data_IF_088548988057
#
_entry.id   IF_088548988057
#
_cell.length_a   1.000
_cell.length_b   1.000
_cell.length_c   1.000
_cell.angle_alpha   90.00
_cell.angle_beta   90.00
_cell.angle_gamma   90.00
#
_symmetry.space_group_name_H-M   'P 1'
#
loop_
_entity.id
_entity.type
_entity.pdbx_description
1 polymer ?
#
# COMPACT_ATOMS: atom_id res chain seq x y z
N UNK A 1 20.56 -7.89 -28.39
CA UNK A 1 20.59 -7.82 -27.00
C UNK A 1 20.02 -6.05 -26.81
N UNK A 2 19.61 -5.69 -25.40
CA UNK A 2 18.87 -4.08 -25.18
C UNK A 2 18.11 -4.18 -26.51
N UNK A 3 16.36 -4.56 -25.27
CA UNK A 3 14.91 -4.19 -25.71
C UNK A 3 14.23 -4.56 -24.92
N UNK A 4 13.78 -3.96 -24.02
CA UNK A 4 12.58 -4.12 -23.06
C UNK A 4 12.57 -3.08 -21.78
N UNK A 5 12.32 -2.08 -21.93
CA UNK A 5 11.84 -0.49 -20.90
C UNK A 5 10.51 -1.45 -21.85
N UNK A 6 10.02 -2.35 -21.46
CA UNK A 6 8.77 -2.42 -21.44
C UNK A 6 7.70 -2.13 -20.35
N UNK A 7 7.92 -0.44 -20.36
CA UNK A 7 6.95 0.78 -19.42
C UNK A 7 6.14 0.83 -19.99
N UNK A 8 4.55 0.36 -20.11
CA UNK A 8 3.38 0.84 -20.88
C UNK A 8 3.12 2.50 -19.98
N UNK A 9 3.75 3.52 -20.69
CA UNK A 9 3.16 4.72 -20.32
C UNK A 9 1.73 4.72 -20.99
N UNK A 10 0.51 4.63 -19.72
CA UNK A 10 -0.70 4.58 -20.33
C UNK A 10 -1.59 4.82 -18.79
N UNK A 11 -1.97 5.70 -18.02
CA UNK A 11 -3.19 6.43 -18.73
C UNK A 11 -4.39 5.17 -19.69
N UNK A 12 -4.85 4.74 -18.55
CA UNK A 12 -6.19 4.19 -18.25
C UNK A 12 -5.96 2.54 -17.21
N UNK A 13 -7.24 2.75 -16.13
CA UNK A 13 -7.38 1.23 -15.56
C UNK A 13 -7.69 0.45 -15.90
N UNK A 14 -6.34 -0.18 -16.90
CA UNK A 14 -6.04 -1.70 -17.04
C UNK A 14 -6.01 -2.89 -16.34
N UNK A 15 -6.79 -4.01 -16.83
CA UNK A 15 -6.89 -5.04 -16.31
C UNK A 15 -5.64 -5.41 -14.87
N UNK A 16 -4.28 -4.70 -15.12
CA UNK A 16 -3.08 -4.65 -14.16
C UNK A 16 -3.51 -3.63 -13.19
N UNK A 17 -4.01 -2.77 -12.98
CA UNK A 17 -4.00 -1.91 -12.10
C UNK A 17 -5.37 -2.50 -11.28
N UNK A 18 -6.45 -2.92 -11.54
CA UNK A 18 -7.19 -3.56 -11.04
C UNK A 18 -6.83 -4.99 -10.04
N UNK A 19 -6.16 -5.68 -10.80
CA UNK A 19 -5.62 -6.76 -9.90
C UNK A 19 -4.56 -6.31 -8.79
N UNK A 20 -3.54 -5.42 -9.48
CA UNK A 20 -2.95 -4.73 -7.92
C UNK A 20 -3.45 -4.19 -7.38
N UNK A 21 -4.86 -3.66 -7.02
CA UNK A 21 -5.01 -2.92 -6.09
C UNK A 21 -6.05 -4.18 -5.08
N UNK A 22 -6.78 -5.63 -5.94
CA UNK A 22 -7.00 -6.24 -5.22
C UNK A 22 -5.46 -6.75 -4.43
N UNK A 23 -4.50 -7.32 -5.00
CA UNK A 23 -3.33 -7.98 -4.42
C UNK A 23 -3.04 -6.79 -2.79
N UNK A 24 -2.87 -5.59 -3.05
CA UNK A 24 -2.46 -4.76 -2.00
C UNK A 24 -4.09 -4.58 -1.16
N UNK A 25 -5.28 -4.85 -1.49
CA UNK A 25 -6.55 -4.82 -0.81
C UNK A 25 -6.16 -5.75 0.07
N UNK A 26 -6.29 -7.25 -0.03
CA UNK A 26 -5.94 -8.76 0.33
C UNK A 26 -4.73 -8.91 1.24
N UNK A 27 -3.56 -8.17 1.14
CA UNK A 27 -2.51 -7.81 2.25
C UNK A 27 -3.10 -7.14 3.51
N UNK A 28 -3.41 -5.69 3.39
CA UNK A 28 -3.77 -4.65 3.78
C UNK A 28 -4.78 -5.38 4.78
N UNK A 29 -5.94 -6.38 3.99
CA UNK A 29 -7.25 -7.02 4.94
C UNK A 29 -6.18 -7.80 6.00
N UNK A 30 -5.54 -9.01 5.39
CA UNK A 30 -4.88 -9.32 6.37
C UNK A 30 -4.32 -9.23 7.58
N UNK A 31 -3.51 -7.57 7.81
CA UNK A 31 -2.89 -7.06 8.59
C UNK A 31 -3.92 -6.70 9.59
N UNK A 32 -5.82 -6.25 9.40
CA UNK A 32 -6.07 -6.15 10.49
C UNK A 32 -7.10 -7.29 10.82
N UNK A 33 -7.13 -8.05 10.18
CA UNK A 33 -7.65 -8.96 10.16
C UNK A 33 -7.57 -10.72 10.72
N UNK A 34 -6.32 -10.82 10.73
CA UNK A 34 -5.87 -11.88 11.30
C UNK A 34 -4.65 -11.00 12.42
N UNK A 35 -3.78 -10.49 11.74
CA UNK A 35 -2.69 -10.02 12.68
C UNK A 35 -3.55 -8.70 13.77
N UNK A 36 -4.90 -8.56 13.95
CA UNK A 36 -5.04 -7.54 14.70
C UNK A 36 -5.23 -5.85 14.76
N UNK A 37 -4.90 -5.61 13.73
CA UNK A 37 -4.11 -3.96 13.58
C UNK A 37 -5.22 -3.18 13.59
N UNK A 38 -5.69 -1.93 14.03
CA UNK A 38 -6.70 -0.76 14.05
C UNK A 38 -6.59 -0.64 11.92
N UNK A 39 -7.27 -0.80 11.57
CA UNK A 39 -7.48 -0.26 10.19
C UNK A 39 -7.07 0.96 10.04
N UNK A 40 -7.25 2.21 11.15
CA UNK A 40 -6.94 3.77 10.72
C UNK A 40 -5.47 3.44 10.65
N UNK A 41 -4.85 2.75 11.46
CA UNK A 41 -3.20 2.55 11.67
C UNK A 41 -2.68 2.20 10.57
N UNK A 42 -3.06 1.03 9.99
CA UNK A 42 -2.43 0.65 8.66
C UNK A 42 -2.78 1.27 7.71
N UNK A 43 -3.64 2.44 7.44
CA UNK A 43 -3.71 3.38 6.41
C UNK A 43 -2.81 4.49 6.60
N UNK A 44 -2.94 4.66 7.72
CA UNK A 44 -1.78 6.40 8.29
C UNK A 44 -0.44 5.47 8.11
N UNK A 45 -0.28 4.64 8.21
CA UNK A 45 1.44 4.05 8.21
C UNK A 45 1.76 3.88 6.64
N UNK A 46 0.76 3.28 5.77
CA UNK A 46 0.33 2.93 4.46
C UNK A 46 0.63 4.58 3.91
N UNK A 47 -0.43 5.53 4.06
CA UNK A 47 -0.23 6.53 3.48
C UNK A 47 1.26 7.66 3.82
N UNK A 48 1.89 7.40 4.78
CA UNK A 48 2.94 7.62 5.20
C UNK A 48 4.25 7.02 4.22
N UNK A 49 4.23 6.19 3.79
CA UNK A 49 5.13 5.23 2.89
C UNK A 49 4.47 5.41 1.76
N UNK A 50 3.74 5.46 1.40
CA UNK A 50 3.42 6.21 -0.11
C UNK A 50 3.46 8.03 -0.15
N UNK A 51 3.58 8.54 1.15
CA UNK A 51 3.88 9.98 1.14
C UNK A 51 2.83 10.68 0.45
N UNK A 52 1.31 10.17 0.55
CA UNK A 52 0.13 10.62 0.67
C UNK A 52 -0.79 11.22 2.01
N UNK A 53 -1.28 12.02 1.60
CA UNK A 53 -2.59 12.39 2.84
C UNK A 53 -3.16 11.03 3.08
N UNK A 54 -3.31 10.71 4.46
CA UNK A 54 -4.35 9.89 5.17
C UNK A 54 -5.63 9.81 4.90
N UNK A 55 -5.85 11.46 4.52
CA UNK A 55 -7.33 11.46 4.02
C UNK A 55 -7.60 11.41 2.59
N UNK A 56 -6.32 10.77 1.92
CA UNK A 56 -7.03 10.50 0.29
C UNK A 56 -5.92 9.02 0.03
N UNK A 57 -6.05 8.32 1.39
CA UNK A 57 -5.35 7.15 0.91
C UNK A 57 -6.07 6.34 0.86
N UNK A 58 -6.75 5.96 -0.17
CA UNK A 58 -7.51 5.59 -1.29
C UNK A 58 -7.21 4.72 -1.65
N UNK A 59 -7.33 2.89 -1.75
CA UNK A 59 -7.14 2.10 -2.71
C UNK A 59 -7.26 2.10 -3.85
N UNK A 60 -8.68 2.55 -4.24
CA UNK A 60 -9.79 2.74 -5.10
C UNK A 60 -8.55 3.82 -5.97
N UNK A 61 -8.11 4.38 -5.78
CA UNK A 61 -7.28 5.89 -6.71
C UNK A 61 -5.99 5.19 -6.76
N UNK A 62 -5.55 4.42 -5.91
CA UNK A 62 -4.12 3.97 -6.11
C UNK A 62 -3.55 4.30 -7.87
N UNK A 63 -2.50 4.45 -8.17
CA UNK A 63 -1.82 3.74 -9.82
C UNK A 63 -1.18 2.51 -9.48
N UNK A 64 -0.87 2.42 -10.23
CA UNK A 64 0.13 0.54 -10.79
C UNK A 64 1.29 0.82 -9.63
N UNK A 65 2.24 1.70 -9.43
CA UNK A 65 3.19 1.79 -9.11
C UNK A 65 3.06 1.92 -7.57
N UNK A 66 1.70 2.76 -7.02
CA UNK A 66 1.38 2.79 -5.66
C UNK A 66 1.12 1.41 -5.07
N UNK A 67 0.16 0.69 -5.95
CA UNK A 67 0.28 -0.86 -5.69
C UNK A 67 0.92 -1.20 -5.29
N UNK A 68 1.73 -1.23 -6.15
CA UNK A 68 3.37 -2.34 -6.02
C UNK A 68 3.95 -1.58 -4.81
N UNK A 69 3.82 -0.69 -4.48
CA UNK A 69 5.02 -0.32 -3.21
C UNK A 69 3.95 -1.15 -2.20
N UNK A 70 2.58 -1.10 -2.07
CA UNK A 70 1.45 -1.32 -1.26
C UNK A 70 1.80 -2.76 -0.94
N UNK A 71 2.01 -3.49 -1.86
CA UNK A 71 1.59 -4.65 -1.94
C UNK A 71 3.55 -5.19 -1.23
N UNK A 72 4.21 -4.25 -1.33
CA UNK A 72 5.67 -4.77 -1.07
C UNK A 72 5.85 -3.72 0.42
N UNK A 73 4.71 -3.33 0.99
CA UNK A 73 4.84 -2.73 2.47
C UNK A 73 4.74 -3.63 3.90
N UNK A 74 5.82 -3.35 4.30
CA UNK A 74 6.38 -4.64 5.24
C UNK A 74 5.60 -4.77 6.76
N UNK A 75 5.09 -5.54 6.50
CA UNK A 75 3.67 -5.76 7.98
C UNK A 75 4.16 -5.89 9.04
N UNK A 76 5.97 -5.85 8.91
CA UNK A 76 6.86 -5.45 10.05
C UNK A 76 6.30 -3.93 10.82
N UNK A 77 6.43 -3.29 10.24
CA UNK A 77 6.54 -1.31 10.21
C UNK A 77 5.54 -0.99 11.36
N UNK A 78 4.24 -1.86 10.88
CA UNK A 78 2.88 -1.70 11.92
C UNK A 78 3.27 -2.08 13.46
N UNK A 79 4.30 -2.38 13.60
CA UNK A 79 4.82 -2.98 15.25
C UNK A 79 5.72 -1.59 15.96
N UNK A 80 6.37 -0.34 15.16
CA UNK A 80 6.73 0.77 15.81
C UNK A 80 6.39 1.87 16.30
N UNK A 81 5.37 1.73 16.44
CA UNK A 81 4.19 2.73 17.35
C UNK A 81 4.17 2.30 18.98
N UNK A 82 5.21 1.55 19.20
CA UNK A 82 5.72 1.18 20.70
C UNK A 82 5.82 2.68 21.25
N UNK A 83 4.93 3.04 21.58
CA UNK A 83 4.86 4.11 23.10
C UNK A 83 7.00 4.12 23.40
N UNK A 84 6.92 5.54 22.63
CA UNK A 84 8.65 6.16 23.24
C UNK A 84 7.98 7.29 24.02
N UNK A 85 7.01 6.82 24.89
CA UNK A 85 6.51 7.95 26.23
C UNK A 85 7.76 7.31 27.21
N UNK A 86 8.59 8.45 27.76
CA UNK A 86 9.11 8.23 28.88
C UNK A 86 9.02 8.16 29.80
N UNK A 87 10.01 7.12 30.05
CA UNK A 87 10.82 6.89 31.18
C UNK A 87 11.68 7.10 31.59
#
# INVERSE_FOLDING_TARGET
MHKGDNLPQGTLANAGTRSARQKAHKILDVLWKEYGFARVDVYRQLANYLEVKPNDCHIGKFTEQQCESAVNYPATSVHSHHWASTF
#
